data_IF_723128492020
#
_entry.id   IF_723128492020
#
_cell.length_a   1.000
_cell.length_b   1.000
_cell.length_c   1.000
_cell.angle_alpha   90.00
_cell.angle_beta   90.00
_cell.angle_gamma   90.00
#
_symmetry.space_group_name_H-M   'P 1'
#
loop_
_entity.id
_entity.type
_entity.pdbx_description
1 polymer ?
#
# COMPACT_ATOMS: atom_id res chain seq x y z
N UNK A 1 1.17 22.51 -2.39
CA UNK A 1 2.83 21.82 -2.30
C UNK A 1 3.32 22.09 -1.04
N UNK A 2 3.56 22.84 -0.54
CA UNK A 2 4.38 23.19 1.25
C UNK A 2 3.67 22.56 1.94
N UNK A 3 2.28 22.76 2.09
CA UNK A 3 1.10 21.87 3.29
C UNK A 3 1.63 20.37 2.92
N UNK A 4 1.57 19.63 1.91
CA UNK A 4 1.67 18.05 1.47
C UNK A 4 2.89 17.71 2.30
N UNK A 5 4.14 18.78 1.75
CA UNK A 5 5.54 18.38 2.02
C UNK A 5 5.48 18.40 3.27
N UNK A 6 5.11 19.46 4.57
CA UNK A 6 5.13 19.22 5.99
C UNK A 6 4.20 18.35 6.72
N UNK A 7 3.06 18.34 6.15
CA UNK A 7 2.65 16.79 6.00
C UNK A 7 2.71 15.64 5.83
N UNK A 8 4.16 15.08 5.19
CA UNK A 8 4.84 14.38 4.65
C UNK A 8 6.15 14.12 5.21
N UNK A 9 6.59 15.33 6.40
CA UNK A 9 7.64 15.42 6.99
C UNK A 9 7.06 14.92 8.36
N UNK A 10 5.82 15.38 8.90
CA UNK A 10 5.38 15.43 10.03
C UNK A 10 4.90 13.76 10.10
N UNK A 11 4.57 13.26 9.01
CA UNK A 11 3.56 11.89 9.03
C UNK A 11 5.17 11.08 9.26
N UNK A 12 6.31 11.18 8.76
CA UNK A 12 7.52 9.63 8.46
C UNK A 12 8.14 10.52 9.80
N UNK A 13 7.96 11.44 10.36
CA UNK A 13 8.76 11.50 11.96
C UNK A 13 7.91 10.78 13.04
N UNK A 14 6.47 11.17 12.61
CA UNK A 14 5.81 10.24 13.82
C UNK A 14 5.70 8.82 13.63
N UNK A 15 5.70 8.23 12.47
CA UNK A 15 6.54 7.15 12.07
C UNK A 15 7.93 6.29 12.47
N UNK A 16 8.76 7.01 12.18
CA UNK A 16 10.11 6.55 13.12
C UNK A 16 10.01 6.80 14.60
N UNK A 17 9.45 7.84 15.47
CA UNK A 17 9.57 7.68 16.74
C UNK A 17 8.60 6.67 17.02
N UNK A 18 7.27 6.31 16.35
CA UNK A 18 6.65 4.73 16.79
C UNK A 18 7.68 3.69 16.50
N UNK A 19 7.85 3.88 15.46
CA UNK A 19 9.03 2.28 15.13
C UNK A 19 9.78 2.14 16.18
N UNK A 20 10.91 3.42 16.80
CA UNK A 20 11.83 3.51 17.84
C UNK A 20 11.32 3.23 18.76
N UNK A 21 9.71 3.26 19.39
CA UNK A 21 9.36 2.63 20.74
C UNK A 21 9.70 1.35 20.15
N UNK A 22 8.64 0.70 18.86
CA UNK A 22 9.11 -0.97 19.27
C UNK A 22 9.81 -1.05 19.06
N UNK A 23 11.59 -0.64 18.49
CA UNK A 23 12.18 -1.53 18.95
C UNK A 23 12.95 -1.28 19.82
N UNK A 24 12.76 -0.10 20.96
CA UNK A 24 13.58 -0.61 22.14
C UNK A 24 12.57 -1.20 23.26
N UNK A 25 11.50 -1.13 23.54
CA UNK A 25 10.47 -1.14 24.29
C UNK A 25 10.17 -2.67 23.99
N UNK A 26 8.99 -2.86 22.86
CA UNK A 26 8.87 -4.03 22.92
C UNK A 26 9.18 -5.53 23.09
N UNK A 27 10.76 -5.63 22.67
CA UNK A 27 11.30 -7.29 22.66
C UNK A 27 11.55 -7.18 23.82
N UNK A 28 11.90 -6.03 25.65
CA UNK A 28 11.20 -6.57 26.51
C UNK A 28 9.93 -7.07 27.10
N UNK A 29 9.28 -7.06 26.34
CA UNK A 29 7.95 -7.92 26.72
C UNK A 29 7.67 -8.86 26.55
N UNK A 30 7.13 -10.31 26.93
CA UNK A 30 6.65 -11.57 26.61
C UNK A 30 5.69 -11.26 25.31
N UNK A 31 6.30 -12.59 24.50
CA UNK A 31 6.12 -12.59 23.26
C UNK A 31 4.63 -13.20 22.89
N UNK A 32 3.46 -12.63 22.36
CA UNK A 32 2.16 -12.91 22.23
C UNK A 32 1.56 -11.98 22.55
N UNK A 33 -0.22 -12.28 22.83
CA UNK A 33 -0.98 -11.35 22.94
C UNK A 33 -0.39 -9.84 24.20
N UNK A 34 0.41 -9.82 24.95
CA UNK A 34 1.20 -8.78 25.78
C UNK A 34 1.82 -7.87 25.10
N UNK A 35 2.67 -8.41 24.10
CA UNK A 35 3.02 -7.49 23.51
C UNK A 35 2.66 -6.93 21.87
N UNK A 36 1.31 -7.64 21.36
CA UNK A 36 0.47 -6.99 20.77
C UNK A 36 -0.33 -5.96 20.97
N UNK A 37 -1.03 -5.81 22.50
CA UNK A 37 -1.43 -4.80 23.12
C UNK A 37 -0.95 -3.87 23.38
N UNK A 38 0.70 -3.76 23.86
CA UNK A 38 1.71 -3.01 23.59
C UNK A 38 1.71 -2.07 21.94
N UNK A 39 2.06 -2.29 21.03
CA UNK A 39 1.28 -2.17 19.96
C UNK A 39 0.10 -1.75 19.22
N UNK A 40 -1.16 -1.82 19.94
CA UNK A 40 -2.16 -1.03 19.38
C UNK A 40 -2.07 -0.20 19.26
N UNK A 41 -1.70 1.76 19.92
CA UNK A 41 -1.62 2.53 19.98
C UNK A 41 -0.72 3.05 18.02
N UNK A 42 0.34 1.94 18.39
CA UNK A 42 1.16 2.54 17.11
C UNK A 42 0.23 1.61 15.89
N UNK A 43 -0.30 0.80 16.02
CA UNK A 43 -1.26 0.30 14.61
C UNK A 43 -2.31 0.96 14.35
N UNK A 44 -2.76 1.17 15.18
CA UNK A 44 -3.82 2.58 15.45
C UNK A 44 -3.70 4.03 14.87
N UNK A 45 -2.52 4.10 15.13
CA UNK A 45 -1.52 5.49 14.65
C UNK A 45 -0.90 5.06 12.79
N UNK A 46 -0.72 4.07 12.51
CA UNK A 46 -0.09 3.69 11.85
C UNK A 46 -1.54 3.49 10.14
N UNK A 47 -2.71 3.50 11.11
CA UNK A 47 -3.85 3.78 10.29
C UNK A 47 -4.70 5.14 10.08
N UNK A 48 -4.13 5.72 10.56
CA UNK A 48 -4.61 7.31 10.40
C UNK A 48 -3.62 8.24 9.71
N UNK A 49 -2.26 7.78 9.68
CA UNK A 49 -0.97 8.25 8.84
C UNK A 49 -1.72 8.80 7.55
N UNK A 50 -1.90 8.28 6.61
CA UNK A 50 -2.33 7.91 5.53
C UNK A 50 -3.31 9.13 5.37
N UNK A 51 -4.19 9.82 6.14
CA UNK A 51 -5.30 10.38 5.94
C UNK A 51 -4.52 11.82 6.37
N UNK A 52 -3.71 12.19 6.68
CA UNK A 52 -3.16 13.12 6.67
C UNK A 52 -2.73 14.19 5.45
N UNK A 53 -2.97 13.44 4.30
CA UNK A 53 -2.80 13.36 2.90
C UNK A 53 -3.85 14.29 2.42
N UNK A 54 -3.97 15.47 1.36
CA UNK A 54 -5.02 15.55 0.08
C UNK A 54 -4.58 14.68 -1.17
N UNK A 55 -3.37 14.29 -1.39
CA UNK A 55 -2.61 13.94 -2.56
C UNK A 55 -3.35 12.20 -1.85
N UNK A 56 -3.73 11.83 -3.24
CA UNK A 56 -3.94 10.23 -3.52
C UNK A 56 -2.94 9.86 -3.24
N UNK A 57 -1.69 9.55 -4.45
CA UNK A 57 -0.53 8.97 -4.43
C UNK A 57 0.22 9.05 -2.89
N UNK A 58 -0.02 10.19 -2.40
CA UNK A 58 0.83 9.93 -1.17
C UNK A 58 0.32 9.40 -0.23
N UNK A 59 -0.89 9.83 -0.08
CA UNK A 59 -2.07 9.19 0.88
C UNK A 59 -1.95 7.38 0.66
N UNK A 60 -1.83 6.65 -0.44
CA UNK A 60 -1.96 5.53 -1.11
C UNK A 60 -0.54 4.87 -0.99
N UNK A 61 0.40 5.28 -1.49
CA UNK A 61 1.85 5.23 -0.62
C UNK A 61 2.04 4.93 0.74
N UNK A 62 1.67 5.54 1.31
CA UNK A 62 1.44 5.71 2.41
C UNK A 62 1.04 4.61 3.35
N UNK A 63 -0.47 4.02 2.63
CA UNK A 63 -1.28 3.29 3.34
C UNK A 63 -0.39 2.07 3.21
N UNK A 64 -0.79 1.87 1.84
CA UNK A 64 0.57 0.85 1.64
C UNK A 64 1.58 -0.19 2.67
N UNK A 65 2.52 1.36 2.45
CA UNK A 65 3.88 1.19 3.38
C UNK A 65 3.76 0.98 5.11
N UNK A 66 2.96 1.81 5.61
CA UNK A 66 2.42 1.73 7.08
C UNK A 66 1.12 1.25 7.50
N UNK A 67 0.00 1.23 6.93
CA UNK A 67 -1.64 0.48 6.80
C UNK A 67 -1.19 -1.17 6.90
N UNK A 68 -0.86 -1.29 5.68
CA UNK A 68 -0.50 -2.36 5.28
C UNK A 68 0.87 -3.40 6.21
N UNK A 69 1.68 -3.00 5.40
CA UNK A 69 2.83 -3.67 5.58
C UNK A 69 3.23 -3.45 6.61
N UNK A 70 3.91 -2.05 7.29
CA UNK A 70 4.25 -1.58 8.93
C UNK A 70 3.15 -2.86 10.04
N UNK A 71 2.35 -2.40 9.81
CA UNK A 71 0.86 -3.09 11.17
C UNK A 71 1.16 -4.99 10.81
N UNK A 72 1.27 -5.71 9.44
CA UNK A 72 1.19 -6.77 9.81
C UNK A 72 2.46 -7.21 9.93
N UNK A 73 3.50 -6.47 9.72
CA UNK A 73 5.03 -6.80 10.29
C UNK A 73 5.19 -6.42 11.47
N UNK A 74 4.39 -5.44 12.37
CA UNK A 74 4.82 -5.64 13.84
C UNK A 74 3.63 -6.77 14.14
N UNK A 75 2.46 -7.00 13.52
CA UNK A 75 1.70 -7.96 14.30
C UNK A 75 2.31 -9.14 14.14
N UNK A 76 3.03 -10.07 13.42
CA UNK A 76 3.70 -10.91 12.97
C UNK A 76 4.96 -10.64 14.33
N UNK A 77 5.85 -9.77 14.23
CA UNK A 77 6.99 -9.52 15.07
C UNK A 77 6.49 -9.33 16.91
N UNK A 78 4.89 -8.94 17.42
CA UNK A 78 4.45 -9.50 18.47
C UNK A 78 4.74 -10.96 18.64
N UNK A 79 4.10 -11.91 17.52
CA UNK A 79 4.53 -13.40 17.98
C UNK A 79 6.21 -13.60 17.89
N UNK A 80 7.04 -13.18 17.44
CA UNK A 80 8.74 -13.63 17.24
C UNK A 80 8.57 -14.02 15.38
N UNK A 81 7.65 -13.90 14.89
CA UNK A 81 7.54 -14.19 13.61
C UNK A 81 8.06 -13.10 12.80
N UNK A 82 7.63 -13.32 10.90
CA UNK A 82 7.90 -12.46 10.23
C UNK A 82 9.24 -11.94 10.01
N UNK A 83 9.49 -10.80 9.12
CA UNK A 83 10.92 -10.79 8.73
C UNK A 83 11.89 -9.30 9.38
N UNK A 84 10.98 -8.98 10.73
CA UNK A 84 11.54 -8.36 12.09
C UNK A 84 12.07 -9.42 12.98
N UNK A 85 11.79 -10.62 12.98
CA UNK A 85 12.37 -12.00 13.82
C UNK A 85 13.95 -12.59 12.64
N UNK A 86 14.76 -12.56 13.65
CA UNK A 86 15.22 -11.98 15.10
C UNK A 86 15.30 -9.94 15.13
N UNK A 87 15.24 -9.89 15.38
CA UNK A 87 15.01 -8.02 16.02
C UNK A 87 16.72 -7.71 15.00
N UNK A 88 16.47 -7.43 13.86
CA UNK A 88 17.59 -6.06 13.62
C UNK A 88 18.66 -5.45 14.55
N UNK A 89 20.27 -5.58 14.02
CA UNK A 89 20.99 -5.26 14.62
C UNK A 89 21.32 -3.72 15.48
N UNK A 90 20.32 -3.06 13.92
CA UNK A 90 20.36 -1.47 14.30
C UNK A 90 18.93 -1.13 14.14
N UNK A 91 18.42 -0.18 14.76
CA UNK A 91 17.49 0.85 14.60
C UNK A 91 17.54 0.85 13.11
N UNK A 92 17.85 1.32 12.59
CA UNK A 92 18.19 1.99 10.86
C UNK A 92 17.28 1.11 10.15
N UNK A 93 18.44 -0.47 10.23
CA UNK A 93 18.02 -1.76 9.47
C UNK A 93 15.87 -2.03 9.84
N UNK A 94 15.71 -2.26 11.14
CA UNK A 94 14.33 -2.14 11.88
C UNK A 94 13.49 -1.11 11.29
N UNK A 95 13.49 0.04 11.28
CA UNK A 95 12.97 1.01 10.71
C UNK A 95 12.52 0.63 9.16
N UNK A 96 13.75 0.17 8.54
CA UNK A 96 13.73 0.15 7.14
C UNK A 96 13.23 -1.11 6.66
N UNK A 97 13.02 -1.98 7.35
CA UNK A 97 12.28 -3.41 7.37
C UNK A 97 10.95 -3.32 7.56
N UNK A 98 10.30 -2.53 8.88
CA UNK A 98 9.40 -2.28 8.76
C UNK A 98 8.54 -1.25 8.61
N UNK A 99 8.71 -0.18 7.67
CA UNK A 99 8.25 0.55 6.79
C UNK A 99 8.08 0.19 5.14
N UNK A 100 9.26 -0.73 4.49
CA UNK A 100 9.44 -0.44 3.48
C UNK A 100 9.18 -1.90 2.96
N UNK A 101 8.57 -2.44 1.23
CA UNK A 101 8.04 -3.36 0.98
C UNK A 101 9.85 -4.36 0.61
N UNK A 102 10.97 -4.38 1.56
CA UNK A 102 11.68 -5.13 1.23
C UNK A 102 11.88 -6.22 2.31
N UNK A 103 12.93 -7.16 2.15
CA UNK A 103 13.59 -8.49 2.67
C UNK A 103 15.10 -8.50 2.16
N UNK A 104 15.77 -8.79 3.31
CA UNK A 104 17.15 -8.65 3.31
C UNK A 104 17.16 -10.09 2.39
N UNK A 105 17.97 -10.12 1.36
CA UNK A 105 18.49 -11.07 0.96
C UNK A 105 19.71 -11.86 1.51
N UNK A 106 19.09 -13.83 1.86
CA UNK A 106 20.03 -14.20 2.58
C UNK A 106 21.35 -14.85 1.70
N UNK A 107 20.92 -15.17 -0.10
CA UNK A 107 21.69 -15.98 -0.37
C UNK A 107 22.13 -14.59 -1.79
N UNK A 108 23.18 -14.27 -2.06
CA UNK A 108 23.53 -13.37 -2.97
C UNK A 108 23.83 -14.21 -3.87
N UNK A 109 22.85 -14.49 -4.83
CA UNK A 109 23.04 -15.49 -6.53
C UNK A 109 23.34 -14.45 -7.36
N UNK A 110 24.57 -14.58 -8.19
CA UNK A 110 24.97 -13.07 -9.24
C UNK A 110 24.16 -13.54 -10.35
N UNK A 111 23.36 -12.10 -9.96
CA UNK A 111 22.33 -11.53 -10.76
C UNK A 111 22.74 -10.86 -11.92
N UNK A 112 23.14 -11.30 -13.11
CA UNK A 112 23.62 -10.66 -14.04
C UNK A 112 23.57 -9.12 -14.10
N UNK A 113 24.62 -8.21 -14.44
CA UNK A 113 24.80 -7.08 -14.36
C UNK A 113 24.22 -5.86 -14.97
N UNK A 114 22.66 -6.03 -15.10
CA UNK A 114 21.71 -5.25 -15.90
C UNK A 114 20.94 -4.50 -14.89
N UNK A 115 20.34 -4.39 -13.65
CA UNK A 115 19.40 -4.12 -13.34
C UNK A 115 19.34 -2.58 -13.27
N UNK A 116 19.86 -1.73 -13.34
CA UNK A 116 20.14 0.19 -14.16
C UNK A 116 19.54 0.07 -15.64
N UNK A 117 19.73 -0.73 -16.60
CA UNK A 117 18.85 -0.90 -17.59
C UNK A 117 17.47 -0.80 -17.62
N UNK A 118 17.41 -1.73 -16.59
CA UNK A 118 16.25 -2.89 -16.95
C UNK A 118 15.27 -1.68 -16.37
N UNK A 119 15.43 -1.31 -14.95
CA UNK A 119 14.61 0.05 -14.68
C UNK A 119 14.42 1.18 -15.52
N UNK A 120 15.95 1.72 -16.50
CA UNK A 120 15.39 2.55 -17.18
C UNK A 120 14.35 2.01 -18.09
N UNK A 121 14.58 1.29 -19.00
CA UNK A 121 13.67 0.44 -19.82
C UNK A 121 11.89 1.27 -19.26
N UNK A 122 12.27 0.24 -18.13
CA UNK A 122 10.40 0.51 -17.76
C UNK A 122 10.09 2.11 -17.49
N UNK A 123 10.85 2.96 -17.50
CA UNK A 123 10.55 4.30 -16.89
C UNK A 123 10.53 4.59 -18.49
N UNK A 124 11.40 4.49 -18.94
CA UNK A 124 11.07 5.08 -20.78
C UNK A 124 9.60 4.57 -21.30
N UNK A 125 9.23 3.22 -21.47
CA UNK A 125 8.14 2.78 -21.65
C UNK A 125 6.96 3.43 -20.77
N UNK A 126 6.84 3.68 -19.52
CA UNK A 126 6.34 4.13 -18.49
C UNK A 126 5.71 5.98 -19.41
N UNK A 127 7.07 7.14 -19.73
CA UNK A 127 6.68 7.70 -20.33
C UNK A 127 6.07 7.70 -21.73
N UNK A 128 6.60 6.60 -22.50
CA UNK A 128 6.13 6.54 -23.59
C UNK A 128 4.56 6.17 -23.91
N UNK A 129 4.12 5.63 -23.15
CA UNK A 129 2.78 5.28 -22.17
C UNK A 129 1.85 6.74 -21.94
N UNK A 130 2.28 7.15 -21.27
CA UNK A 130 1.73 9.04 -20.95
C UNK A 130 1.51 9.22 -22.16
N UNK A 131 2.18 9.44 -23.31
CA UNK A 131 2.60 10.40 -24.37
C UNK A 131 1.08 9.37 -25.56
N UNK A 132 1.43 8.15 -24.85
CA UNK A 132 0.08 7.40 -25.59
C UNK A 132 -1.62 7.63 -24.96
N UNK A 133 -1.55 7.70 -24.01
CA UNK A 133 -3.48 8.63 -23.59
C UNK A 133 -3.74 9.74 -24.41
N UNK A 134 -2.73 10.76 -24.97
CA UNK A 134 -3.24 11.94 -25.61
C UNK A 134 -3.86 11.34 -26.87
N UNK A 135 -4.10 9.80 -27.12
CA UNK A 135 -4.64 9.62 -28.35
C UNK A 135 -5.90 8.70 -28.15
N UNK A 136 -6.22 8.97 -26.62
CA UNK A 136 -7.13 7.57 -25.89
C UNK A 136 -9.02 7.42 -26.57
N UNK A 137 -9.21 8.84 -26.88
CA UNK A 137 -10.69 9.11 -27.81
C UNK A 137 -10.53 8.05 -28.87
N UNK A 138 -9.38 7.54 -29.45
CA UNK A 138 -9.03 6.82 -30.76
C UNK A 138 -9.62 5.30 -30.84
N UNK A 139 -9.08 5.24 -29.06
CA UNK A 139 -8.78 3.21 -28.86
C UNK A 139 -10.16 2.87 -28.47
N UNK A 140 -9.90 1.55 -28.72
CA UNK A 140 -11.13 0.68 -28.64
C UNK A 140 -10.96 0.40 -27.21
N UNK A 141 -11.60 0.36 -26.32
CA UNK A 141 -12.16 -0.70 -24.56
C UNK A 141 -11.34 -1.37 -24.41
N UNK A 142 -10.75 -2.39 -25.65
CA UNK A 142 -9.98 -3.70 -25.16
C UNK A 142 -8.34 -3.50 -24.97
N UNK A 143 -8.14 -2.15 -25.39
CA UNK A 143 -7.00 -1.25 -25.39
C UNK A 143 -6.44 -0.76 -24.44
N UNK A 144 -7.55 0.46 -24.23
CA UNK A 144 -7.55 1.35 -23.08
C UNK A 144 -7.44 0.36 -21.92
N UNK A 145 -7.94 -0.91 -21.76
CA UNK A 145 -7.97 -1.77 -20.36
C UNK A 145 -6.68 -2.31 -20.12
N UNK A 146 -6.20 -2.92 -21.69
CA UNK A 146 -4.42 -3.18 -22.01
C UNK A 146 -3.88 -2.03 -20.89
N UNK A 147 -3.53 -0.97 -21.76
CA UNK A 147 -2.66 -0.02 -21.45
C UNK A 147 -3.34 0.48 -19.87
N UNK A 148 -4.58 0.71 -19.33
CA UNK A 148 -4.18 0.92 -17.84
C UNK A 148 -3.54 -0.42 -16.96
N UNK A 149 -3.49 -1.76 -17.35
CA UNK A 149 -2.92 -2.82 -16.83
C UNK A 149 -1.59 -2.33 -16.66
N UNK A 150 -1.22 -1.63 -17.77
CA UNK A 150 0.36 -1.62 -18.12
C UNK A 150 0.95 -0.41 -17.62
N UNK A 151 -0.02 0.62 -17.39
CA UNK A 151 0.06 1.93 -16.40
C UNK A 151 0.03 1.04 -14.98
N UNK A 152 -0.46 0.55 -14.46
CA UNK A 152 -0.39 0.09 -12.92
C UNK A 152 0.57 -0.26 -13.01
N UNK A 153 0.75 -1.45 -13.56
CA UNK A 153 1.82 -2.42 -13.27
C UNK A 153 3.65 -1.64 -13.23
N UNK A 154 3.29 -0.82 -14.10
CA UNK A 154 5.27 -0.34 -14.44
C UNK A 154 5.01 0.77 -13.22
N UNK A 155 3.66 1.67 -12.71
CA UNK A 155 3.96 2.46 -11.39
C UNK A 155 4.58 2.05 -10.67
N UNK A 156 3.44 0.57 -10.11
CA UNK A 156 4.09 0.12 -8.83
C UNK A 156 5.25 -0.71 -9.21
N UNK A 157 5.66 -0.75 -10.08
CA UNK A 157 7.08 -1.85 -10.15
C UNK A 157 8.16 -0.37 -10.47
N UNK A 158 7.65 0.53 -11.02
CA UNK A 158 8.81 1.93 -10.44
C UNK A 158 9.21 2.40 -9.16
N UNK A 159 8.03 2.28 -7.90
CA UNK A 159 7.97 2.74 -7.01
C UNK A 159 8.84 1.75 -6.21
N UNK A 160 8.00 0.45 -6.45
CA UNK A 160 9.20 -0.31 -5.72
C UNK A 160 10.71 -0.66 -5.99
N UNK A 161 10.86 -0.24 -7.23
CA UNK A 161 12.17 -0.88 -7.60
C UNK A 161 12.69 0.78 -6.99
N UNK A 162 12.97 2.00 -6.93
CA UNK A 162 13.34 2.99 -6.80
C UNK A 162 13.14 3.07 -5.11
N UNK A 163 12.24 2.77 -4.15
CA UNK A 163 12.59 2.41 -2.80
C UNK A 163 13.64 1.39 -2.41
N UNK A 164 13.45 0.38 -2.81
CA UNK A 164 14.81 -0.78 -2.83
C UNK A 164 16.12 -0.24 -3.24
N UNK A 165 16.03 0.26 -4.39
CA UNK A 165 17.55 0.86 -4.24
C UNK A 165 18.10 2.07 -4.05
N UNK A 166 17.61 2.84 -3.17
CA UNK A 166 17.34 3.73 -1.87
C UNK A 166 17.89 3.24 -0.87
N UNK A 167 16.74 2.23 -0.11
CA UNK A 167 17.07 1.76 0.78
C UNK A 167 18.40 0.79 0.71
N UNK A 168 18.61 0.11 -0.51
CA UNK A 168 20.44 -0.70 -0.61
C UNK A 168 21.21 0.41 -0.44
N UNK A 169 21.18 1.36 -0.87
CA UNK A 169 21.97 2.66 -0.79
C UNK A 169 22.20 2.78 0.77
N UNK A 170 20.78 2.95 1.15
CA UNK A 170 21.41 3.81 2.79
C UNK A 170 21.78 2.62 3.43
N UNK A 171 21.18 1.31 3.35
CA UNK A 171 21.76 -0.07 4.19
C UNK A 171 22.95 -0.66 4.06
N UNK A 172 23.40 -0.74 2.73
CA UNK A 172 24.58 -1.50 2.12
C UNK A 172 24.32 -2.52 2.28
N UNK A 173 22.82 -3.26 2.04
CA UNK A 173 22.46 -4.66 2.17
C UNK A 173 21.78 -4.83 1.01
N UNK A 174 22.27 -5.90 0.27
CA UNK A 174 21.12 -6.62 -1.12
C UNK A 174 20.11 -6.84 -0.53
N UNK A 175 19.06 -6.57 -1.30
CA UNK A 175 17.71 -6.95 -1.25
C UNK A 175 17.06 -7.54 -2.19
N UNK A 176 16.08 -8.44 -1.17
CA UNK A 176 15.19 -9.03 -2.74
C UNK A 176 14.51 -8.54 -3.54
N UNK A 177 14.63 -9.11 -5.02
CA UNK A 177 13.37 -8.26 -6.08
C UNK A 177 12.26 -8.33 -5.72
N UNK A 178 11.29 -7.44 -5.53
CA UNK A 178 9.83 -7.65 -5.11
C UNK A 178 8.81 -7.99 -6.03
N UNK A 179 9.44 -7.88 -7.58
CA UNK A 179 8.62 -9.25 -8.36
C UNK A 179 9.64 -9.71 -9.38
N UNK A 180 9.29 -11.00 -9.83
CA UNK A 180 10.07 -11.99 -11.02
C UNK A 180 9.34 -12.26 -11.90
N UNK A 181 9.57 -11.24 -12.60
CA UNK A 181 8.65 -11.47 -14.01
C UNK A 181 7.15 -11.88 -14.45
N UNK A 182 6.62 -11.15 -13.87
CA UNK A 182 5.50 -11.52 -13.62
C UNK A 182 4.49 -12.13 -14.94
N UNK A 183 4.90 -11.23 -16.03
CA UNK A 183 4.23 -11.35 -17.15
C UNK A 183 4.59 -13.05 -17.24
N UNK A 184 6.08 -13.79 -17.24
CA UNK A 184 6.07 -15.46 -17.67
C UNK A 184 5.02 -16.40 -16.57
N UNK A 185 4.16 -15.63 -15.62
CA UNK A 185 3.32 -17.29 -14.81
C UNK A 185 2.36 -17.67 -16.11
N UNK A 186 2.33 -18.98 -15.65
CA UNK A 186 1.54 -20.13 -16.50
C UNK A 186 0.89 -20.47 -15.18
N UNK A 187 0.02 -19.97 -14.25
CA UNK A 187 -0.63 -19.86 -13.66
C UNK A 187 -0.90 -18.80 -12.66
N UNK A 188 -2.46 -18.69 -11.87
CA UNK A 188 -2.70 -17.57 -10.88
C UNK A 188 -2.12 -18.01 -9.61
N UNK A 189 -1.92 -19.61 -9.09
CA UNK A 189 -0.83 -19.72 -8.26
C UNK A 189 0.48 -19.03 -8.54
N UNK A 190 1.33 -19.18 -9.16
CA UNK A 190 2.53 -19.14 -10.14
C UNK A 190 2.72 -17.83 -10.29
N UNK A 191 1.43 -16.38 -10.41
CA UNK A 191 1.48 -15.36 -10.27
C UNK A 191 1.38 -14.76 -9.03
N UNK A 192 0.99 -14.69 -8.44
CA UNK A 192 0.67 -14.23 -6.74
C UNK A 192 1.21 -14.98 -6.15
N UNK A 193 1.89 -15.87 -6.09
CA UNK A 193 2.33 -16.92 -4.80
C UNK A 193 4.04 -16.76 -5.38
N UNK A 194 4.49 -16.19 -6.44
CA UNK A 194 6.01 -16.87 -6.78
C UNK A 194 6.75 -15.42 -7.53
N UNK A 195 5.65 -14.64 -8.26
CA UNK A 195 6.15 -13.72 -9.06
C UNK A 195 5.78 -12.56 -8.91
N UNK A 196 4.60 -11.92 -8.79
CA UNK A 196 3.79 -10.47 -8.30
C UNK A 196 3.98 -10.16 -6.95
N UNK A 197 4.74 -9.10 -6.62
CA UNK A 197 4.87 -8.16 -5.12
C UNK A 197 5.07 -9.39 -3.72
N UNK A 198 6.44 -10.56 -4.29
CA UNK A 198 6.64 -11.10 -3.38
C UNK A 198 6.79 -10.87 -1.47
N UNK A 199 6.77 -9.54 -1.48
CA UNK A 199 6.22 -8.94 -0.06
C UNK A 199 5.40 -9.31 0.78
N UNK A 200 4.03 -9.36 -0.03
CA UNK A 200 2.55 -9.66 0.24
C UNK A 200 2.24 -11.22 0.84
N UNK A 201 2.67 -12.06 -0.41
CA UNK A 201 2.40 -13.77 -0.48
C UNK A 201 3.73 -14.03 1.28
N UNK A 202 5.12 -13.13 1.37
CA UNK A 202 6.01 -13.26 2.48
C UNK A 202 5.33 -12.78 3.79
N UNK A 203 3.90 -11.77 3.67
CA UNK A 203 3.77 -11.25 5.24
C UNK A 203 2.66 -12.10 4.97
N UNK A 204 1.66 -12.48 4.02
CA UNK A 204 0.33 -12.86 4.19
C UNK A 204 0.27 -14.68 4.84
N UNK A 205 1.91 -15.29 4.26
CA UNK A 205 1.85 -16.75 4.36
C UNK A 205 1.66 -16.71 5.94
N UNK A 206 2.75 -16.40 6.75
CA UNK A 206 2.71 -16.59 8.52
C UNK A 206 1.80 -15.86 9.05
N UNK A 207 1.04 -14.19 8.41
CA UNK A 207 0.20 -13.73 9.20
C UNK A 207 -1.11 -14.30 9.30
N UNK A 208 -1.46 -15.01 8.21
CA UNK A 208 -2.90 -15.58 7.90
C UNK A 208 -2.71 -17.08 7.35
N UNK A 209 -2.58 -17.10 6.48
CA UNK A 209 -2.51 -18.76 5.72
C UNK A 209 -2.55 -19.80 6.80
N UNK A 210 -0.77 -19.50 7.63
CA UNK A 210 0.08 -20.73 8.43
C UNK A 210 -1.05 -20.69 9.59
N UNK A 211 -1.51 -19.66 10.84
CA UNK A 211 -2.10 -20.19 11.26
C UNK A 211 -3.70 -20.29 11.17
N UNK A 212 -4.33 -20.19 10.08
CA UNK A 212 -5.80 -20.49 10.19
C UNK A 212 -5.84 -22.19 9.53
N UNK A 213 -4.48 -22.81 8.22
CA UNK A 213 -4.09 -23.69 8.57
C UNK A 213 -3.99 -24.83 9.79
N UNK A 214 -3.39 -24.12 10.66
CA UNK A 214 -3.13 -25.02 11.55
C UNK A 214 -4.73 -25.39 12.89
N UNK A 215 -5.31 -24.58 12.42
CA UNK A 215 -6.38 -24.38 12.82
C UNK A 215 -7.45 -25.38 12.36
N UNK A 216 -7.59 -25.53 11.38
CA UNK A 216 -7.85 -26.02 10.13
C UNK A 216 -7.87 -27.78 10.05
N UNK A 217 -6.28 -28.01 10.52
CA UNK A 217 -6.00 -29.14 10.67
C UNK A 217 -6.39 -29.97 11.80
N UNK A 218 -6.37 -29.28 13.17
CA UNK A 218 -7.15 -29.36 14.07
C UNK A 218 -8.65 -30.60 13.78
N UNK A 219 -9.48 -30.18 12.55
CA UNK A 219 -10.64 -30.46 12.33
C UNK A 219 -10.76 -31.12 11.27
N UNK A 220 -9.74 -30.98 10.30
CA UNK A 220 -9.88 -31.27 8.50
C UNK A 220 -8.86 -32.28 8.33
N UNK A 221 -8.66 -32.93 7.52
CA UNK A 221 -7.84 -33.89 6.62
C UNK A 221 -6.24 -32.91 6.27
N UNK A 222 -5.15 -33.38 6.35
CA UNK A 222 -4.40 -31.81 5.96
C UNK A 222 -4.59 -31.36 4.28
N UNK A 223 -5.20 -32.39 3.46
CA UNK A 223 -5.24 -32.00 2.17
C UNK A 223 -6.75 -30.98 1.91
N UNK A 224 -7.99 -30.93 3.08
CA UNK A 224 -8.93 -30.07 2.85
C UNK A 224 -8.98 -28.53 3.94
N UNK A 225 -7.31 -28.72 4.57
CA UNK A 225 -6.94 -27.92 5.70
C UNK A 225 -6.30 -26.66 4.63
N UNK A 226 -5.77 -26.90 3.43
CA UNK A 226 -5.38 -25.80 2.64
C UNK A 226 -6.59 -24.99 2.24
N UNK A 227 -7.51 -25.05 2.02
CA UNK A 227 -8.67 -24.13 1.68
C UNK A 227 -8.82 -23.66 2.25
N UNK A 228 -9.23 -23.27 3.77
CA UNK A 228 -9.74 -22.30 4.41
C UNK A 228 -8.76 -21.87 4.54
N UNK A 229 -7.01 -22.09 4.92
CA UNK A 229 -5.83 -21.25 4.79
C UNK A 229 -5.55 -20.09 3.61
N UNK A 230 -6.47 -21.13 2.38
CA UNK A 230 -6.16 -20.05 1.13
C UNK A 230 -7.22 -18.69 0.74
N UNK A 231 -8.16 -19.22 1.41
CA UNK A 231 -9.51 -18.57 1.26
C UNK A 231 -9.26 -17.49 2.29
N UNK A 232 -8.90 -17.92 3.38
CA UNK A 232 -8.38 -16.46 4.24
C UNK A 232 -7.94 -15.50 4.47
N UNK A 233 -5.91 -16.19 3.30
CA UNK A 233 -5.37 -15.08 2.90
C UNK A 233 -6.20 -14.38 1.61
N UNK A 234 -6.75 -14.82 1.00
CA UNK A 234 -7.71 -14.33 -0.07
C UNK A 234 -8.45 -12.88 0.61
N UNK A 235 -9.06 -13.61 0.93
CA UNK A 235 -10.21 -12.47 2.28
C UNK A 235 -9.24 -11.28 3.18
N UNK A 236 -8.58 -11.65 3.64
CA UNK A 236 -7.83 -10.69 4.31
C UNK A 236 -6.60 -9.36 2.99
N UNK A 237 -6.06 -10.36 2.32
CA UNK A 237 -5.81 -9.45 0.99
C UNK A 237 -6.78 -8.68 0.40
N UNK A 238 -8.12 -9.47 -0.46
CA UNK A 238 -9.22 -8.26 -0.41
C UNK A 238 -9.86 -6.94 0.77
N UNK A 239 -10.31 -7.28 1.43
CA UNK A 239 -10.02 -6.45 3.20
C UNK A 239 -8.72 -5.20 2.99
N UNK A 240 -7.84 -5.57 2.69
CA UNK A 240 -6.59 -4.48 2.72
C UNK A 240 -6.75 -3.62 1.26
N UNK A 241 -7.17 -4.30 0.70
CA UNK A 241 -7.25 -3.79 -0.77
C UNK A 241 -8.50 -2.41 -0.50
N UNK A 242 -9.71 -3.41 -0.33
CA UNK A 242 -11.15 -2.21 0.15
C UNK A 242 -10.75 -0.80 1.17
N UNK A 243 -9.46 -1.72 2.09
CA UNK A 243 -8.92 -0.46 2.94
C UNK A 243 -8.05 0.61 1.81
N UNK A 244 -7.16 0.28 1.43
CA UNK A 244 -6.45 1.24 0.59
C UNK A 244 -7.33 1.98 -0.20
N UNK A 245 -8.47 1.31 -0.81
CA UNK A 245 -9.27 2.13 -1.63
C UNK A 245 -10.35 3.06 -1.05
N UNK A 246 -10.35 2.35 0.26
CA UNK A 246 -10.99 4.10 0.85
C UNK A 246 -10.22 5.12 1.50
N UNK A 247 -9.07 4.94 1.50
CA UNK A 247 -8.00 6.19 1.43
C UNK A 247 -8.24 6.82 -0.22
N UNK A 248 -7.97 5.78 -0.79
CA UNK A 248 -8.15 6.75 -2.57
C UNK A 248 -9.72 7.59 -2.21
N UNK A 249 -10.55 6.91 -1.85
CA UNK A 249 -11.55 7.58 -2.84
C UNK A 249 -11.84 8.75 -1.49
N UNK A 250 -11.43 8.91 0.21
CA UNK A 250 -11.32 9.86 0.54
C UNK A 250 -10.47 11.23 0.22
N UNK A 251 -9.45 10.57 -0.60
CA UNK A 251 -8.71 11.55 -1.18
C UNK A 251 -9.15 12.69 -2.02
N UNK A 252 -10.19 11.97 -3.05
CA UNK A 252 -10.36 12.55 -3.83
C UNK A 252 -11.46 13.22 -3.37
N UNK A 253 -12.12 12.98 -2.55
CA UNK A 253 -13.45 14.04 -2.05
C UNK A 253 -12.37 15.52 -1.11
N UNK A 254 -11.45 15.47 -0.75
CA UNK A 254 -10.54 16.51 -0.05
C UNK A 254 -9.99 17.38 -1.14
N UNK A 255 -9.73 16.71 -2.62
CA UNK A 255 -8.92 17.16 -3.63
C UNK A 255 -10.19 17.71 -4.71
N UNK A 256 -11.21 17.63 -4.42
CA UNK A 256 -12.79 18.02 -4.86
C UNK A 256 -13.09 19.27 -4.40
N UNK A 257 -12.89 18.99 -3.22
CA UNK A 257 -13.79 20.42 -2.32
C UNK A 257 -12.31 21.28 -2.12
N UNK A 258 -11.03 21.28 -2.13
CA UNK A 258 -10.08 22.23 -1.80
C UNK A 258 -10.38 22.45 -3.56
N UNK A 259 -10.43 22.08 -4.38
CA UNK A 259 -10.39 22.84 -5.89
C UNK A 259 -11.75 23.55 -5.87
N UNK A 260 -13.19 23.58 -5.26
CA UNK A 260 -14.23 23.94 -5.27
C UNK A 260 -14.21 24.85 -4.29
N UNK A 261 -13.10 25.03 -3.03
CA UNK A 261 -12.65 26.04 -1.98
C UNK A 261 -12.01 27.42 -2.66
N UNK A 262 -10.70 26.68 -3.86
CA UNK A 262 -9.90 27.56 -4.15
C UNK A 262 -10.32 28.14 -5.72
N UNK A 263 -11.62 27.59 -6.24
CA UNK A 263 -12.20 28.21 -7.15
C UNK A 263 -13.10 29.91 -6.05
N UNK A 264 -13.67 29.34 -5.01
CA UNK A 264 -14.28 30.18 -4.82
C UNK A 264 -13.38 31.44 -3.66
N UNK A 265 -12.18 30.69 -3.78
CA UNK A 265 -11.23 31.44 -2.88
C UNK A 265 -10.11 33.16 -3.84
N UNK A 266 -11.32 33.52 -4.81
CA UNK A 266 -11.00 34.88 -5.33
C UNK A 266 -11.72 35.42 -4.49
N UNK A 267 -11.64 35.54 -3.53
CA UNK A 267 -12.37 36.25 -2.11
C UNK A 267 -12.60 35.68 -1.06
N UNK A 268 -11.22 35.91 0.10
CA UNK A 268 -11.24 36.58 1.21
C UNK A 268 -11.18 35.49 2.30
N UNK A 269 -10.24 34.93 2.96
CA UNK A 269 -9.59 34.84 4.24
C UNK A 269 -10.28 33.53 5.41
N UNK A 270 -9.29 32.48 6.21
CA UNK A 270 -9.27 32.43 6.94
C UNK A 270 -9.48 30.63 7.85
N UNK A 271 -8.18 30.22 7.93
CA UNK A 271 -8.28 29.00 8.69
C UNK A 271 -8.44 28.99 9.84
N UNK A 272 -9.19 27.68 10.64
CA UNK A 272 -8.70 27.25 12.24
C UNK A 272 -9.43 25.96 12.01
N UNK A 273 -9.05 25.34 13.05
CA UNK A 273 -10.03 23.89 13.70
C UNK A 273 -9.91 22.70 12.52
N UNK A 274 -8.75 22.05 12.60
CA UNK A 274 -8.44 20.62 11.91
C UNK A 274 -8.46 19.31 12.83
N UNK A 275 -8.44 19.70 13.80
CA UNK A 275 -8.89 18.46 15.14
C UNK A 275 -10.31 18.10 15.60
N UNK A 276 -11.16 19.17 15.40
CA UNK A 276 -12.62 19.23 16.10
C UNK A 276 -13.16 18.44 14.69
N UNK A 277 -12.90 18.33 13.40
CA UNK A 277 -13.69 18.01 12.07
C UNK A 277 -13.62 16.34 11.86
N UNK A 278 -11.94 15.63 12.74
CA UNK A 278 -11.95 14.27 12.53
C UNK A 278 -12.67 13.60 13.37
N UNK A 279 -13.41 14.30 14.13
CA UNK A 279 -14.45 13.36 14.79
C UNK A 279 -15.64 13.68 14.79
N UNK A 280 -16.17 15.09 14.95
CA UNK A 280 -17.58 15.08 13.66
C UNK A 280 -18.25 15.05 12.74
N UNK A 281 -16.94 14.15 11.24
CA UNK A 281 -17.04 13.34 10.60
C UNK A 281 -17.26 12.20 10.34
N UNK A 282 -15.96 11.28 11.37
CA UNK A 282 -16.71 9.96 11.23
C UNK A 282 -18.34 9.52 11.83
N UNK A 283 -19.22 10.73 12.17
CA UNK A 283 -20.54 10.28 12.74
C UNK A 283 -20.99 10.90 12.13
N UNK A 284 -20.94 12.01 10.79
CA UNK A 284 -22.08 12.12 9.50
C UNK A 284 -21.64 11.31 8.84
N UNK A 285 -20.64 10.99 8.44
CA UNK A 285 -20.51 9.97 7.05
C UNK A 285 -21.53 8.47 7.11
N UNK A 286 -21.26 8.10 8.25
CA UNK A 286 -22.22 6.83 8.63
C UNK A 286 -23.96 6.69 7.97
N UNK A 287 -24.33 8.00 8.37
CA UNK A 287 -25.75 8.42 8.16
C UNK A 287 -26.34 9.14 7.20
N UNK A 288 -25.24 9.72 6.01
CA UNK A 288 -25.80 10.28 4.46
C UNK A 288 -25.42 9.39 3.62
N UNK A 289 -24.17 8.81 3.50
CA UNK A 289 -23.49 8.11 2.51
C UNK A 289 -24.47 6.82 1.81
N UNK A 290 -25.84 6.67 2.08
CA UNK A 290 -26.74 5.59 1.54
C UNK A 290 -27.53 5.81 0.51
N UNK A 291 -27.78 7.87 1.05
CA UNK A 291 -29.18 8.46 0.25
C UNK A 291 -28.76 9.43 -1.11
N UNK A 292 -27.71 9.73 -1.25
CA UNK A 292 -27.20 10.50 -2.44
C UNK A 292 -26.33 10.21 -3.62
N UNK A 293 -26.55 8.63 -3.82
CA UNK A 293 -25.60 8.41 -4.95
C UNK A 293 -26.59 8.41 -5.85
N UNK A 294 -27.51 9.06 -6.69
CA UNK A 294 -28.58 9.16 -7.64
C UNK A 294 -28.30 10.15 -8.32
N UNK A 295 -27.97 11.27 -8.31
CA UNK A 295 -28.05 12.31 -8.93
C UNK A 295 -27.14 13.89 -9.62
N UNK A 296 -26.67 13.79 -10.43
CA UNK A 296 -25.63 15.11 -10.86
C UNK A 296 -24.61 14.27 -11.06
N UNK A 297 -24.38 14.39 -12.64
CA UNK A 297 -23.61 15.12 -13.50
C UNK A 297 -22.26 15.88 -13.89
N UNK A 298 -21.14 15.77 -13.77
CA UNK A 298 -20.46 15.90 -15.66
C UNK A 298 -20.55 17.50 -15.69
N UNK A 299 -20.08 18.08 -15.44
CA UNK A 299 -19.17 18.67 -16.02
C UNK A 299 -17.95 20.27 -15.22
N UNK A 300 -16.68 19.97 -16.15
CA UNK A 300 -15.19 21.01 -15.61
C UNK A 300 -14.60 20.38 -14.47
N UNK A 301 -13.27 19.64 -14.63
CA UNK A 301 -11.91 19.98 -13.91
C UNK A 301 -11.22 19.21 -14.12
N UNK A 302 -9.89 19.33 -13.84
CA UNK A 302 -8.47 19.12 -14.26
C UNK A 302 -8.25 17.35 -14.47
N UNK A 303 -7.16 17.66 -15.58
CA UNK A 303 -6.49 16.56 -16.68
C UNK A 303 -5.91 15.37 -15.06
N UNK A 304 -5.33 15.44 -13.46
CA UNK A 304 -4.99 14.35 -13.50
C UNK A 304 -5.99 14.05 -12.04
N UNK A 305 -7.24 14.75 -12.10
CA UNK A 305 -8.57 13.58 -11.07
C UNK A 305 -9.35 13.00 -12.04
N UNK A 306 -8.95 13.23 -13.77
CA UNK A 306 -9.68 11.91 -14.24
C UNK A 306 -9.77 10.66 -14.61
N UNK A 307 -8.44 10.20 -13.51
CA UNK A 307 -8.07 8.74 -14.08
C UNK A 307 -8.86 7.75 -13.00
N UNK A 308 -9.48 8.10 -12.40
CA UNK A 308 -9.76 7.39 -11.04
C UNK A 308 -11.14 7.45 -10.97
N UNK A 309 -11.92 7.76 -12.05
CA UNK A 309 -13.26 8.33 -12.14
C UNK A 309 -14.18 6.63 -12.98
N UNK A 310 -13.66 5.95 -13.52
CA UNK A 310 -14.21 4.67 -14.03
C UNK A 310 -14.26 4.11 -13.05
N UNK A 311 -15.11 3.45 -12.64
CA UNK A 311 -15.86 2.31 -12.10
C UNK A 311 -15.03 0.79 -11.86
N UNK A 312 -15.23 1.05 -13.65
CA UNK A 312 -14.42 -0.39 -14.27
C UNK A 312 -12.56 -0.33 -14.01
N UNK A 313 -12.05 0.87 -13.74
CA UNK A 313 -10.64 0.58 -13.52
C UNK A 313 -10.43 0.73 -11.68
N UNK A 314 -11.14 1.06 -11.25
CA UNK A 314 -10.94 0.75 -9.88
C UNK A 314 -11.47 -0.99 -9.55
N UNK A 315 -12.63 -1.33 -10.12
CA UNK A 315 -12.64 -3.35 -10.23
C UNK A 315 -11.35 -3.84 -10.83
N UNK A 316 -10.56 -2.92 -11.44
CA UNK A 316 -9.50 -3.98 -12.52
C UNK A 316 -8.10 -3.79 -11.64
N UNK A 317 -7.86 -2.71 -10.82
CA UNK A 317 -6.99 -2.19 -10.36
C UNK A 317 -7.10 -3.43 -9.01
N UNK A 318 -8.24 -4.12 -8.62
CA UNK A 318 -8.46 -4.61 -7.21
C UNK A 318 -8.28 -6.32 -8.02
N UNK A 319 -8.20 -6.26 -8.98
CA UNK A 319 -8.34 -8.19 -9.56
C UNK A 319 -6.49 -7.67 -9.84
N UNK A 320 -6.03 -7.11 -9.86
CA UNK A 320 -4.59 -6.41 -10.33
C UNK A 320 -3.45 -6.67 -8.74
N UNK A 321 -4.33 -6.36 -7.99
CA UNK A 321 -3.60 -6.38 -6.69
C UNK A 321 -4.13 -7.37 -5.36
N UNK A 322 -4.75 -8.27 -5.88
CA UNK A 322 -5.18 -9.49 -4.59
C UNK A 322 -4.22 -10.71 -4.63
#
# INVERSE_FOLDING_TARGET
>A
MEQELQNLIKVWISAVISISYCYYLTPRIKSGVPRLLSLCPILALFLVLPLCFSSVHLSLITAFFLTWLGNFKLILFSFDKGPLTPVPASLARFICFTCFPIKAQQNPKSQNHLPKLVFATKVAIFGMLLHLYGYRENMSLALLFALYFLHLYLEIEIILSFVKNVVCIFLGCDLEQQSNKPYLATSLQDFWGRRWNLMVPAILRPAVYAPMRRVSERKMSSRWALFPGILAAFIVSGLVHELLFFYLTLGREEEDEGDAAVAAESGGVEATHGWVRVCDRLLVVYTSAYKERRDREIHQRSFIGRWFLYPEVIHFVYLFLI
#
